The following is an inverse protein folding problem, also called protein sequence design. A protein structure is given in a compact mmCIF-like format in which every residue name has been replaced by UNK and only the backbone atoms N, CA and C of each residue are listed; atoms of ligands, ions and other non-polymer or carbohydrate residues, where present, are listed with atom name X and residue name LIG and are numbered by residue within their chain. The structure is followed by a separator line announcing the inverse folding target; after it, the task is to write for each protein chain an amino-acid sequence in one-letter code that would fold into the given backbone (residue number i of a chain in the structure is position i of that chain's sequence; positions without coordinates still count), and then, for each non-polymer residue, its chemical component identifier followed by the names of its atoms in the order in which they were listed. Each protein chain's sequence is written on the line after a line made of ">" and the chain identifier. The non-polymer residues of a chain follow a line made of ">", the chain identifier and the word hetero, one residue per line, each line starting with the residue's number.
data_IF_594647406547
#
_entry.id   IF_594647406547
#
_cell.length_a   1.000
_cell.length_b   1.000
_cell.length_c   1.000
_cell.angle_alpha   90.00
_cell.angle_beta   90.00
_cell.angle_gamma   90.00
#
_symmetry.space_group_name_H-M   'P 1'
#
loop_
_entity.id
_entity.type
_entity.pdbx_description
1 polymer ?
#
# COMPACT_ATOMS: atom_id res chain seq x y z
N UNK A 1 -4.93 -7.00 -6.31
CA UNK A 1 -5.18 -7.18 -4.91
C UNK A 1 -6.38 -6.29 -4.84
N UNK A 2 -7.40 -6.18 -4.12
CA UNK A 2 -8.61 -5.55 -3.62
C UNK A 2 -8.11 -5.01 -2.86
N UNK A 3 -7.11 -5.35 -1.86
CA UNK A 3 -6.61 -4.42 -0.52
C UNK A 3 -6.11 -3.16 -0.83
N UNK A 4 -5.52 -3.18 -2.23
CA UNK A 4 -4.56 -1.90 -2.59
C UNK A 4 -5.52 -1.34 -4.09
N UNK A 5 -6.91 -1.31 -4.04
CA UNK A 5 -7.68 -0.53 -4.83
C UNK A 5 -7.92 0.75 -4.16
N UNK A 6 -7.74 0.67 -2.80
CA UNK A 6 -8.23 2.03 -1.94
C UNK A 6 -6.65 3.32 -1.75
N UNK A 7 -6.82 4.24 -2.47
CA UNK A 7 -5.16 5.21 -2.35
C UNK A 7 -4.81 4.94 -1.28
N UNK A 8 -5.55 5.18 -0.52
CA UNK A 8 -5.47 5.25 1.50
C UNK A 8 -4.16 4.00 1.76
N UNK A 9 -4.76 2.88 1.38
CA UNK A 9 -4.10 1.70 1.75
C UNK A 9 -3.13 1.51 0.80
N UNK A 10 -2.80 1.61 -0.19
CA UNK A 10 -1.58 1.97 -1.25
C UNK A 10 -0.78 3.01 -0.31
N UNK A 11 -1.25 4.36 -0.07
CA UNK A 11 -0.21 4.93 1.19
C UNK A 11 0.05 4.23 2.38
N UNK A 12 -0.25 3.86 2.65
CA UNK A 12 0.03 3.22 3.78
C UNK A 12 0.92 1.86 3.39
N UNK A 13 1.00 1.43 2.33
CA UNK A 13 1.85 0.06 2.24
C UNK A 13 3.29 0.76 1.86
N UNK A 14 3.21 2.06 0.77
CA UNK A 14 4.15 2.43 0.72
C UNK A 14 5.38 3.21 1.82
N UNK A 15 4.50 3.54 2.69
CA UNK A 15 5.40 4.15 4.20
C UNK A 15 5.44 3.03 4.75
N UNK A 16 5.16 2.08 4.70
CA UNK A 16 5.49 0.67 5.51
C UNK A 16 6.62 0.44 4.43
N UNK A 17 6.83 0.11 3.19
CA UNK A 17 7.80 0.03 2.78
C UNK A 17 9.51 0.51 3.13
N UNK A 18 9.43 1.56 3.68
CA UNK A 18 10.31 2.41 4.04
C UNK A 18 10.54 1.99 5.65
N UNK A 19 9.71 1.23 6.52
CA UNK A 19 9.83 0.53 7.85
C UNK A 19 8.57 0.57 8.32
N UNK A 20 8.74 -0.31 9.79
CA UNK A 20 7.84 0.10 10.45
C UNK A 20 6.90 0.97 10.83
N UNK A 21 5.66 1.77 11.14
CA UNK A 21 5.01 2.40 11.85
C UNK A 21 4.29 2.41 12.65
N UNK A 22 3.78 3.22 13.80
CA UNK A 22 2.50 2.80 14.75
C UNK A 22 1.11 3.30 13.70
N UNK A 23 0.22 3.02 14.28
CA UNK A 23 -0.85 3.45 13.85
C UNK A 23 -0.97 5.24 13.53
N UNK A 24 -1.24 5.56 14.98
CA UNK A 24 -0.86 7.11 15.12
C UNK A 24 -0.01 7.88 13.83
N UNK A 25 1.14 7.17 13.86
CA UNK A 25 1.74 7.90 12.62
C UNK A 25 1.72 7.94 11.85
N UNK A 26 0.95 6.63 11.29
CA UNK A 26 0.40 6.66 9.36
C UNK A 26 -1.04 7.26 9.64
N UNK A 27 -1.73 7.87 10.59
CA UNK A 27 -2.79 8.52 10.80
C UNK A 27 -2.64 9.88 10.34
N UNK A 28 -1.05 10.40 10.95
CA UNK A 28 -0.95 12.00 11.00
C UNK A 28 -0.55 12.27 10.00
N UNK A 29 0.12 11.60 9.64
CA UNK A 29 0.70 11.31 7.94
C UNK A 29 0.77 11.62 7.05
N UNK A 30 -0.66 10.80 6.66
CA UNK A 30 -1.88 10.84 5.27
C UNK A 30 -3.22 11.25 5.92
N UNK A 31 -3.00 12.20 6.97
CA UNK A 31 -4.33 13.06 7.25
C UNK A 31 -5.49 12.77 7.12
N UNK A 32 -5.31 11.57 7.53
CA UNK A 32 -6.86 10.23 8.07
C UNK A 32 -7.15 10.40 9.52
N UNK A 33 -8.18 10.29 9.73
CA UNK A 33 -8.35 10.16 11.02
C UNK A 33 -8.46 8.49 11.66
N UNK A 34 -7.91 8.89 12.79
CA UNK A 34 -7.54 7.19 13.65
C UNK A 34 -8.87 6.25 13.17
N UNK A 35 -9.98 6.07 13.52
CA UNK A 35 -11.31 5.25 13.20
C UNK A 35 -11.00 5.04 11.83
N UNK A 36 -10.53 6.27 10.88
CA UNK A 36 -10.95 5.81 9.52
C UNK A 36 -9.46 4.69 9.34
N UNK A 37 -8.77 5.15 9.85
CA UNK A 37 -6.93 4.34 9.79
C UNK A 37 -7.14 2.91 9.93
N UNK A 38 -7.75 2.69 11.63
CA UNK A 38 -8.06 1.54 11.62
C UNK A 38 -9.17 0.45 11.15
N UNK A 39 -9.59 0.85 10.28
CA UNK A 39 -10.47 0.39 9.08
C UNK A 39 -9.67 -0.21 8.19
N UNK A 40 -8.51 0.74 7.55
CA UNK A 40 -7.86 0.45 6.46
C UNK A 40 -6.89 -0.39 6.88
N UNK A 41 -6.56 -0.16 8.08
CA UNK A 41 -5.42 -1.52 9.10
C UNK A 41 -6.07 -2.65 8.85
N UNK A 42 -7.10 -3.04 9.20
CA UNK A 42 -7.84 -4.21 9.34
C UNK A 42 -8.04 -4.97 8.11
N UNK A 43 -8.42 -4.04 6.90
CA UNK A 43 -8.24 -4.71 5.83
C UNK A 43 -7.10 -5.17 5.10
N UNK A 44 -5.66 -4.46 5.96
CA UNK A 44 -4.61 -4.81 4.83
C UNK A 44 -3.94 -6.13 5.98
N UNK A 45 -4.55 -6.48 7.15
CA UNK A 45 -4.58 -7.39 8.01
C UNK A 45 -4.97 -8.18 7.69
N UNK A 46 -6.42 -8.41 7.23
CA UNK A 46 -7.27 -9.69 6.53
C UNK A 46 -6.59 -9.94 6.18
N UNK A 47 -5.90 -9.41 4.96
CA UNK A 47 -5.62 -9.71 3.39
C UNK A 47 -4.03 -9.95 3.66
N UNK A 48 -3.66 -10.45 4.62
CA UNK A 48 -1.92 -10.52 4.98
C UNK A 48 -1.28 -9.73 4.19
N UNK A 49 -1.68 -8.86 4.17
CA UNK A 49 -0.53 -7.73 3.41
C UNK A 49 0.94 -7.31 4.94
N UNK A 50 0.33 -7.06 5.64
CA UNK A 50 0.57 -6.17 7.29
C UNK A 50 0.32 -6.99 8.28
N UNK A 51 1.53 -7.19 9.23
CA UNK A 51 1.41 -7.63 10.68
C UNK A 51 1.38 -6.63 11.68
N UNK A 52 0.84 -7.20 12.45
CA UNK A 52 1.12 -6.12 13.86
C UNK A 52 1.97 -6.46 14.78
N UNK A 53 2.39 -5.50 15.66
CA UNK A 53 2.92 -5.88 17.43
C UNK A 53 2.50 -4.99 18.30
N UNK A 54 2.38 -5.38 19.03
CA UNK A 54 2.11 -4.32 20.72
C UNK A 54 3.48 -3.98 21.12
N UNK A 55 3.62 -2.73 21.40
CA UNK A 55 4.62 -1.74 22.20
C UNK A 55 5.10 -2.87 23.76
N UNK A 56 5.91 -3.55 24.41
CA UNK A 56 6.06 -4.34 25.31
C UNK A 56 5.74 -3.18 26.22
N UNK A 57 5.85 -2.07 26.42
CA UNK A 57 6.10 -1.11 27.55
C UNK A 57 4.85 -0.23 27.22
N UNK A 58 4.18 -0.12 26.43
CA UNK A 58 2.98 0.05 26.35
C UNK A 58 1.79 -0.41 25.28
N UNK A 59 0.80 -1.81 26.04
CA UNK A 59 0.13 -2.57 24.90
C UNK A 59 -0.87 -1.84 23.98
N UNK A 60 -1.06 -0.64 24.33
CA UNK A 60 -2.07 -0.02 23.44
C UNK A 60 -1.98 0.48 22.21
N UNK A 61 0.05 0.87 22.34
CA UNK A 61 0.30 1.30 20.68
C UNK A 61 0.91 0.13 20.45
N UNK A 62 0.44 0.25 19.25
CA UNK A 62 0.59 -1.27 17.73
C UNK A 62 1.29 -0.29 16.77
N UNK A 63 2.12 -1.32 16.09
CA UNK A 63 3.81 -1.18 15.62
C UNK A 63 3.03 -1.93 14.21
N UNK A 64 3.06 -1.73 13.01
CA UNK A 64 2.36 -2.20 11.71
C UNK A 64 3.92 -2.37 10.93
N UNK A 65 3.97 -3.65 10.50
CA UNK A 65 4.63 -4.21 9.23
C UNK A 65 4.71 -4.72 7.68
N UNK A 66 5.01 -4.27 6.77
CA UNK A 66 5.06 -5.29 5.87
C UNK A 66 5.10 -6.56 5.81
N UNK A 67 4.21 -7.42 5.62
CA UNK A 67 4.79 -9.01 5.94
C UNK A 67 5.85 -9.23 4.40
N UNK A 68 6.71 -10.11 4.95
CA UNK A 68 7.90 -10.37 4.21
C UNK A 68 7.42 -11.05 2.53
N UNK A 69 6.24 -11.96 2.73
CA UNK A 69 5.92 -12.82 1.87
C UNK A 69 4.64 -12.00 0.81
N UNK A 70 4.53 -10.71 1.40
CA UNK A 70 3.49 -9.99 0.18
C UNK A 70 4.17 -9.08 -0.13
N UNK A 71 5.28 -8.57 0.12
CA UNK A 71 6.84 -7.99 -0.24
C UNK A 71 6.88 -8.32 -2.29
N UNK A 72 7.10 -9.85 -2.23
CA UNK A 72 7.20 -10.53 -3.59
C UNK A 72 5.79 -10.10 -4.35
N UNK A 73 4.59 -10.42 -3.77
CA UNK A 73 3.01 -10.32 -4.40
C UNK A 73 3.15 -8.76 -4.95
N UNK A 74 3.55 -7.65 -3.80
CA UNK A 74 3.49 -6.30 -4.19
C UNK A 74 3.97 -6.38 -5.54
N UNK A 75 5.23 -6.64 -5.26
CA UNK A 75 6.60 -6.37 -6.45
C UNK A 75 6.28 -6.47 -7.84
N UNK A 76 4.85 -7.91 -7.84
CA UNK A 76 4.89 -8.70 -9.09
C UNK A 76 3.44 -8.34 -9.47
N UNK A 77 2.84 -7.64 -8.43
CA UNK A 77 1.65 -6.44 -9.30
C UNK A 77 2.06 -5.02 -9.54
N UNK A 78 3.01 -4.63 -9.13
CA UNK A 78 3.40 -3.48 -9.42
C UNK A 78 4.19 -3.68 -11.08
N UNK A 79 4.93 -4.64 -11.13
CA UNK A 79 5.65 -5.25 -12.53
C UNK A 79 4.68 -4.80 -13.58
N UNK A 80 3.16 -5.74 -12.96
CA UNK A 80 2.09 -6.06 -14.19
C UNK A 80 1.60 -4.29 -14.12
N UNK A 81 1.63 -3.49 -13.36
CA UNK A 81 0.90 -2.35 -13.48
C UNK A 81 1.49 -1.62 -14.59
N UNK A 82 3.12 -1.63 -14.10
CA UNK A 82 3.79 -0.92 -15.11
C UNK A 82 3.83 -1.68 -16.41
N UNK A 83 4.27 -2.62 -16.88
CA UNK A 83 3.71 -3.29 -17.58
C UNK A 83 2.27 -3.07 -18.41
N UNK A 84 1.30 -2.51 -18.17
CA UNK A 84 0.21 -2.30 -18.28
C UNK A 84 0.22 -1.15 -19.31
N UNK A 85 0.74 -0.32 -18.14
CA UNK A 85 1.05 1.48 -18.79
C UNK A 85 1.93 1.46 -19.43
N UNK A 86 2.66 1.08 -19.90
CA UNK A 86 3.64 0.95 -20.88
C UNK A 86 3.25 0.77 -22.06
N UNK A 87 2.72 -0.61 -22.06
CA UNK A 87 1.51 -0.98 -23.22
C UNK A 87 0.85 0.24 -23.35
N UNK A 88 -0.05 0.84 -22.85
CA UNK A 88 -0.76 1.75 -23.24
C UNK A 88 -0.17 3.18 -24.05
N UNK A 89 1.06 3.02 -22.80
CA UNK A 89 1.80 4.51 -23.66
C UNK A 89 2.09 4.23 -25.19
N UNK A 90 2.78 3.04 -25.21
CA UNK A 90 3.05 3.15 -26.63
C UNK A 90 2.31 2.71 -27.17
N UNK A 91 1.31 2.19 -27.13
CA UNK A 91 0.00 2.74 -28.36
C UNK A 91 -0.81 3.73 -28.29
N UNK A 92 -0.53 4.70 -27.28
CA UNK A 92 -1.23 6.32 -27.52
C UNK A 92 0.10 6.75 -28.53
N UNK A 93 1.40 6.32 -28.30
CA UNK A 93 2.38 6.84 -29.22
C UNK A 93 2.45 6.76 -30.09
N UNK A 94 2.19 5.40 -30.80
CA UNK A 94 2.14 4.90 -32.08
C UNK A 94 0.65 5.64 -33.18
N UNK A 95 -0.34 5.35 -31.93
CA UNK A 95 -1.79 6.18 -32.71
C UNK A 95 -1.56 8.04 -33.33
N UNK A 96 -0.59 8.32 -31.96
CA UNK A 96 -0.81 10.20 -32.54
C UNK A 96 0.08 10.08 -33.09
N UNK A 97 1.59 9.36 -33.60
CA UNK A 97 2.66 9.23 -34.86
C UNK A 97 2.06 8.75 -36.30
N UNK A 98 0.48 8.04 -36.21
CA UNK A 98 -0.24 7.95 -37.55
C UNK A 98 -1.28 9.10 -37.81
N UNK A 99 -1.34 9.63 -37.20
CA UNK A 99 -2.13 11.11 -37.38
C UNK A 99 -1.33 12.00 -37.99
N UNK A 100 0.19 12.38 -38.22
CA UNK A 100 1.05 13.41 -38.52
C UNK A 100 0.95 12.50 -39.64
#
# INVERSE_FOLDING_TARGET
>A
MQALSDPVRLDVVQRLSKGPLRAGELSDSLGVSAPTMSKHLRVLLEAGVVTDERVREDARVRVFRLRPQSVVALQAWLDQLQAHWNENLQSFKRHVERKR
#
